data_IF_202443714672
#
_entry.id   IF_202443714672
#
_cell.length_a   1.000
_cell.length_b   1.000
_cell.length_c   1.000
_cell.angle_alpha   90.00
_cell.angle_beta   90.00
_cell.angle_gamma   90.00
#
_symmetry.space_group_name_H-M   'P 1'
#
loop_
_entity.id
_entity.type
_entity.pdbx_description
1 polymer ?
#
# COMPACT_ATOMS: atom_id res chain seq x y z
N UNK A 1 22.69 -25.17 -20.77
CA UNK A 1 22.78 -23.59 -20.82
C UNK A 1 20.97 -23.74 -20.46
N UNK A 2 20.80 -22.83 -19.43
CA UNK A 2 19.40 -22.72 -18.88
C UNK A 2 19.76 -21.51 -18.30
N UNK A 3 19.90 -20.25 -18.70
CA UNK A 3 20.31 -18.99 -17.84
C UNK A 3 18.57 -18.66 -17.92
N UNK A 4 17.90 -19.83 -17.12
CA UNK A 4 16.80 -18.88 -16.48
C UNK A 4 16.56 -17.47 -16.24
N UNK A 5 15.34 -17.06 -17.24
CA UNK A 5 15.56 -15.00 -16.52
C UNK A 5 14.56 -15.47 -15.00
N UNK A 6 16.12 -14.88 -13.69
CA UNK A 6 15.71 -15.21 -12.62
C UNK A 6 14.65 -13.53 -12.63
N UNK A 7 13.94 -13.12 -12.91
CA UNK A 7 13.07 -11.91 -12.54
C UNK A 7 13.32 -11.78 -11.07
N UNK A 8 14.15 -11.31 -10.32
CA UNK A 8 14.32 -10.69 -9.54
C UNK A 8 13.42 -10.01 -8.86
N UNK A 9 11.97 -10.55 -8.40
CA UNK A 9 11.12 -9.44 -7.96
C UNK A 9 11.52 -8.95 -6.60
N UNK A 10 11.46 -7.76 -6.70
CA UNK A 10 12.11 -7.13 -5.72
C UNK A 10 10.96 -6.91 -4.50
N UNK A 11 11.61 -7.48 -3.54
CA UNK A 11 10.74 -7.33 -2.11
C UNK A 11 11.03 -5.88 -1.67
N UNK A 12 9.72 -5.23 -1.46
CA UNK A 12 9.66 -4.21 -1.45
C UNK A 12 8.37 -4.26 0.13
N UNK A 13 8.92 -3.07 1.41
CA UNK A 13 8.41 -3.43 2.30
C UNK A 13 7.57 -1.84 2.98
N UNK A 14 5.92 -2.06 2.70
CA UNK A 14 5.56 -0.61 3.64
C UNK A 14 5.46 -0.80 5.09
N UNK A 15 4.61 0.31 6.05
CA UNK A 15 4.29 0.11 7.23
C UNK A 15 2.88 1.06 7.11
N UNK A 16 2.10 0.37 7.60
CA UNK A 16 0.65 0.21 7.70
C UNK A 16 0.12 2.04 8.63
N UNK A 17 0.25 2.38 8.03
CA UNK A 17 0.00 3.91 9.12
C UNK A 17 -1.51 4.50 8.82
N UNK A 18 -1.96 5.33 9.80
CA UNK A 18 -3.50 6.06 9.30
C UNK A 18 -4.46 5.16 8.64
N UNK A 19 -4.40 4.05 8.99
CA UNK A 19 -5.24 2.63 8.65
C UNK A 19 -7.02 3.17 8.04
N UNK A 20 -7.43 3.70 9.12
CA UNK A 20 -8.85 4.20 9.16
C UNK A 20 -9.10 5.39 8.00
N UNK A 21 -8.40 5.85 6.95
CA UNK A 21 -7.88 6.66 6.30
C UNK A 21 -7.57 6.22 4.80
N UNK A 22 -6.19 5.41 5.28
CA UNK A 22 -5.26 5.12 3.77
C UNK A 22 -5.87 3.83 3.56
N UNK A 23 -5.92 2.26 4.40
CA UNK A 23 -6.73 1.60 4.00
C UNK A 23 -8.28 1.11 3.24
N UNK A 24 -8.35 0.55 2.73
CA UNK A 24 -9.66 0.34 2.01
C UNK A 24 -10.03 -0.92 1.75
N UNK A 25 -11.07 -1.56 1.36
CA UNK A 25 -11.62 -2.86 0.66
C UNK A 25 -12.76 -2.37 -0.42
N UNK A 26 -11.95 -2.74 -1.36
CA UNK A 26 -13.24 -2.47 -2.96
C UNK A 26 -12.83 -3.65 -3.48
N UNK A 27 -13.87 -4.11 -4.60
CA UNK A 27 -13.93 -5.25 -4.86
C UNK A 27 -13.53 -6.49 -4.84
N UNK A 28 -13.13 -7.27 -3.86
CA UNK A 28 -12.34 -8.03 -3.11
C UNK A 28 -10.92 -7.96 -3.19
N UNK A 29 -10.37 -6.31 -3.14
CA UNK A 29 -9.09 -5.99 -2.88
C UNK A 29 -8.83 -4.93 -1.78
N UNK A 30 -8.00 -5.09 -1.30
CA UNK A 30 -7.46 -4.52 -0.56
C UNK A 30 -6.88 -3.12 -0.95
N UNK A 31 -7.11 -2.06 -1.07
CA UNK A 31 -5.98 -0.85 -1.23
C UNK A 31 -5.39 -0.11 0.03
N UNK A 32 -4.27 0.84 -0.08
CA UNK A 32 -3.56 0.77 0.54
C UNK A 32 -2.96 2.30 0.07
N UNK A 33 -3.04 3.29 0.62
CA UNK A 33 -2.97 4.88 -0.29
C UNK A 33 -2.25 5.62 1.29
N UNK A 34 -1.19 5.67 1.03
CA UNK A 34 -0.43 6.01 2.16
C UNK A 34 -0.55 7.65 2.35
N UNK A 35 -0.77 8.06 1.13
CA UNK A 35 -1.21 9.96 0.86
C UNK A 35 -2.46 9.66 0.42
N UNK A 36 -3.11 9.11 1.34
CA UNK A 36 -4.94 9.44 1.22
C UNK A 36 -4.90 10.70 2.00
N UNK A 37 -5.66 12.07 1.66
CA UNK A 37 -5.72 13.21 2.44
C UNK A 37 -4.61 14.20 2.35
N UNK A 38 -3.92 13.62 1.87
CA UNK A 38 -2.75 14.60 1.82
C UNK A 38 -2.45 15.25 0.50
N UNK A 39 -1.97 16.28 0.39
CA UNK A 39 -1.58 16.91 -0.65
C UNK A 39 0.14 16.48 -0.96
N UNK A 40 -0.06 16.14 -1.92
CA UNK A 40 1.70 15.58 -2.48
C UNK A 40 1.37 15.52 -4.32
N UNK A 41 2.31 15.47 -4.63
CA UNK A 41 3.09 15.34 -6.20
C UNK A 41 2.51 13.80 -6.86
N UNK A 42 2.87 12.71 -5.75
CA UNK A 42 2.82 11.66 -5.87
C UNK A 42 1.84 10.96 -5.13
N UNK A 43 0.80 9.97 -5.47
CA UNK A 43 0.14 9.08 -4.71
C UNK A 43 0.38 7.35 -5.29
N UNK A 44 1.12 7.18 -4.18
CA UNK A 44 1.04 5.59 -4.95
C UNK A 44 -0.03 4.44 -3.99
N UNK A 45 -0.71 3.84 -4.83
CA UNK A 45 -1.68 3.02 -4.26
C UNK A 45 -1.10 1.74 -4.39
N UNK A 46 -1.11 0.91 -3.21
CA UNK A 46 -0.90 -0.59 -3.32
C UNK A 46 -1.84 -1.49 -2.88
N UNK A 47 -1.79 -2.55 -3.87
CA UNK A 47 -3.68 -3.38 -4.15
C UNK A 47 -2.99 -4.52 -3.90
N UNK A 48 -4.20 -5.04 -2.69
CA UNK A 48 -3.50 -6.62 -2.29
C UNK A 48 -4.67 -7.03 -2.30
N UNK A 49 -4.62 -8.61 -2.84
CA UNK A 49 -5.89 -9.55 -2.83
C UNK A 49 -6.51 -9.99 -1.25
N UNK A 50 -7.57 -9.22 -1.21
CA UNK A 50 -8.47 -9.61 0.18
C UNK A 50 -8.32 -10.53 0.84
N UNK A 51 -8.39 -11.48 0.15
CA UNK A 51 -7.84 -13.21 0.61
C UNK A 51 -6.81 -13.65 1.24
N UNK A 52 -5.45 -13.32 0.58
CA UNK A 52 -4.29 -13.11 0.90
C UNK A 52 -3.72 -12.30 2.18
N UNK A 53 -4.92 -10.75 1.65
CA UNK A 53 -4.46 -9.90 3.19
C UNK A 53 -5.19 -10.62 4.39
N UNK A 54 -5.94 -10.67 4.56
CA UNK A 54 -6.98 -11.21 5.44
C UNK A 54 -5.81 -12.42 6.30
N UNK A 55 -5.61 -13.35 5.65
CA UNK A 55 -4.90 -14.58 5.95
C UNK A 55 -3.42 -14.43 6.41
N UNK A 56 -2.41 -13.42 6.03
CA UNK A 56 -1.53 -12.69 6.45
C UNK A 56 -1.40 -11.35 7.19
N UNK A 57 -2.24 -10.64 7.17
CA UNK A 57 -1.93 -9.62 7.63
C UNK A 57 -2.95 -9.53 8.87
N UNK A 58 -4.44 -10.13 8.50
CA UNK A 58 -5.71 -9.90 9.17
C UNK A 58 -6.69 -8.69 8.83
N UNK A 59 -7.30 -8.93 9.00
CA UNK A 59 -9.46 -7.79 8.73
C UNK A 59 -8.78 -6.61 8.79
N UNK A 60 -9.09 -5.76 7.46
CA UNK A 60 -8.35 -4.70 7.47
C UNK A 60 -9.38 -3.45 8.21
N UNK A 61 -10.88 -4.03 8.19
CA UNK A 61 -12.08 -3.30 8.84
C UNK A 61 -11.84 -3.68 10.11
N UNK A 62 -11.91 -4.98 11.05
CA UNK A 62 -11.90 -4.68 12.11
C UNK A 62 -10.73 -4.57 13.55
N UNK A 63 -9.73 -4.43 12.70
CA UNK A 63 -8.58 -4.65 13.26
C UNK A 63 -8.12 -3.22 13.54
N UNK A 64 -8.58 -2.24 14.65
CA UNK A 64 -7.53 -0.89 14.33
C UNK A 64 -5.97 -1.37 14.71
N UNK A 65 -5.61 -2.44 15.19
CA UNK A 65 -4.17 -3.13 15.34
C UNK A 65 -3.23 -3.15 14.59
N UNK A 66 -3.88 -3.07 13.25
CA UNK A 66 -3.07 -3.00 12.24
C UNK A 66 -1.81 -1.73 12.21
N UNK A 67 -2.09 -0.96 12.47
CA UNK A 67 -1.34 0.81 12.46
C UNK A 67 0.72 0.03 13.15
N UNK A 68 1.64 0.77 12.41
CA UNK A 68 2.66 0.05 12.25
C UNK A 68 3.14 -1.00 12.07
N UNK A 69 2.15 -2.23 11.45
CA UNK A 69 2.34 -3.32 10.46
C UNK A 69 2.97 -3.11 9.52
N UNK A 70 4.59 -4.05 9.40
CA UNK A 70 5.71 -3.74 7.94
C UNK A 70 4.94 -4.77 7.30
N UNK A 71 4.27 -5.04 5.72
CA UNK A 71 3.93 -5.88 5.11
C UNK A 71 5.00 -5.75 3.79
N UNK A 72 5.87 -7.24 3.84
CA UNK A 72 6.99 -7.13 2.42
C UNK A 72 5.74 -7.44 1.40
N UNK A 73 5.89 -7.08 0.42
CA UNK A 73 5.13 -7.55 -0.70
C UNK A 73 6.45 -7.44 -1.47
N UNK A 74 6.19 -8.15 -2.94
CA UNK A 74 7.04 -8.22 -4.27
C UNK A 74 5.09 -7.44 -5.43
N UNK A 75 6.12 -6.82 -6.12
CA UNK A 75 5.13 -5.98 -7.01
C UNK A 75 4.79 -6.74 -8.37
N UNK A 76 3.78 -6.85 -8.58
CA UNK A 76 3.43 -8.24 -9.57
C UNK A 76 3.50 -7.12 -10.90
N UNK A 77 2.84 -6.10 -10.94
CA UNK A 77 2.67 -5.11 -12.11
C UNK A 77 2.66 -3.80 -11.42
N UNK A 78 2.96 -2.84 -12.02
CA UNK A 78 2.99 -1.05 -11.82
C UNK A 78 2.39 -0.26 -12.85
N UNK A 79 1.40 0.57 -12.72
CA UNK A 79 0.84 1.21 -13.39
C UNK A 79 0.81 2.91 -12.94
N UNK A 80 1.31 3.66 -13.85
CA UNK A 80 1.59 4.69 -13.79
C UNK A 80 0.66 5.65 -14.50
N UNK A 81 0.11 6.81 -13.69
CA UNK A 81 -0.84 7.27 -14.57
C UNK A 81 -1.03 8.76 -14.02
N UNK A 82 -0.65 10.46 -15.10
CA UNK A 82 0.00 11.32 -14.80
C UNK A 82 -1.47 11.99 -14.86
N UNK A 83 -1.97 12.91 -14.48
CA UNK A 83 -3.07 13.88 -14.83
C UNK A 83 -2.63 15.53 -14.14
N UNK A 84 -3.23 15.92 -15.26
CA UNK A 84 -3.46 18.09 -15.18
C UNK A 84 -4.29 18.24 -15.13
N UNK A 85 -4.50 18.90 -13.91
CA UNK A 85 -5.89 19.70 -13.87
C UNK A 85 -6.18 20.47 -14.97
N UNK A 86 -7.23 20.60 -15.63
CA UNK A 86 -7.67 21.60 -16.72
C UNK A 86 -7.84 23.17 -16.38
N UNK A 87 -8.30 23.10 -14.73
CA UNK A 87 -8.45 24.09 -14.47
C UNK A 87 -7.27 24.84 -13.33
N UNK A 88 -7.20 25.93 -14.25
CA UNK A 88 -5.86 26.90 -14.16
C UNK A 88 -5.56 27.54 -12.76
N UNK A 89 -6.87 27.42 -11.65
CA UNK A 89 -6.84 27.43 -10.36
C UNK A 89 -6.58 26.50 -9.40
N UNK A 90 -6.48 25.57 -10.03
CA UNK A 90 -5.99 24.40 -9.12
C UNK A 90 -4.71 24.13 -9.01
N UNK A 91 -3.82 24.35 -7.51
CA UNK A 91 -2.49 24.61 -7.58
C UNK A 91 -1.98 22.75 -7.57
N UNK A 92 -1.28 23.08 -8.99
CA UNK A 92 -0.65 21.50 -9.39
C UNK A 92 1.04 21.64 -9.42
N UNK A 93 1.20 20.53 -9.33
CA UNK A 93 2.95 19.96 -9.28
C UNK A 93 3.21 20.60 -10.83
N UNK A 94 4.78 21.17 -10.51
CA UNK A 94 5.19 21.33 -12.14
C UNK A 94 5.66 20.04 -12.47
N UNK A 95 4.10 19.52 -13.79
CA UNK A 95 4.30 18.45 -14.13
C UNK A 95 3.04 17.32 -14.10
N UNK A 96 2.03 18.32 -13.34
CA UNK A 96 0.96 17.22 -13.11
C UNK A 96 1.17 16.42 -11.67
N UNK A 97 -0.23 16.06 -11.35
CA UNK A 97 0.10 14.77 -10.21
C UNK A 97 0.44 13.34 -10.90
N UNK A 98 1.05 12.80 -9.75
CA UNK A 98 1.27 11.29 -10.51
C UNK A 98 0.75 10.19 -9.66
N UNK A 99 -0.18 9.42 -10.30
CA UNK A 99 -0.61 8.52 -9.57
C UNK A 99 -0.07 6.90 -10.09
N UNK A 100 0.61 5.74 -8.67
CA UNK A 100 1.08 5.05 -9.29
C UNK A 100 -0.11 3.87 -9.10
N UNK A 101 -0.33 3.00 -9.32
CA UNK A 101 -1.18 1.67 -8.57
C UNK A 101 -0.60 0.15 -8.76
N UNK A 102 0.33 -0.16 -7.53
CA UNK A 102 0.93 -1.27 -7.85
C UNK A 102 0.50 -2.72 -7.43
N UNK A 103 0.02 -3.62 -7.73
CA UNK A 103 -0.39 -4.76 -7.46
C UNK A 103 0.60 -5.52 -6.93
N UNK A 104 -0.29 -6.05 -5.44
CA UNK A 104 1.07 -6.53 -4.63
C UNK A 104 0.69 -7.88 -4.25
N UNK A 105 1.79 -9.00 -4.07
CA UNK A 105 1.69 -10.65 -3.48
C UNK A 105 2.58 -10.11 -2.30
N UNK A 106 1.65 -10.64 -1.45
CA UNK A 106 2.85 -10.45 0.30
C UNK A 106 3.53 -11.44 0.52
N UNK A 107 4.52 -11.20 0.55
CA UNK A 107 5.81 -12.29 1.04
C UNK A 107 5.85 -12.60 2.48
N UNK A 108 5.74 -11.38 3.10
CA UNK A 108 5.99 -11.28 4.80
C UNK A 108 5.41 -10.02 5.91
N UNK A 109 5.00 -10.65 7.22
CA UNK A 109 4.46 -9.57 7.81
C UNK A 109 4.92 -9.69 9.05
N UNK A 110 5.22 -8.34 9.44
CA UNK A 110 6.00 -7.51 10.79
C UNK A 110 4.72 -7.42 11.42
N UNK A 111 3.94 -7.74 12.62
CA UNK A 111 3.20 -7.46 13.85
C UNK A 111 4.09 -6.42 14.30
N UNK A 112 3.32 -4.69 14.53
CA UNK A 112 3.69 -3.80 15.89
C UNK A 112 3.45 -4.80 17.00
N UNK A 113 4.86 -4.85 17.60
CA UNK A 113 5.13 -5.32 19.20
C UNK A 113 4.27 -4.26 19.80
N UNK A 114 2.75 -5.40 20.53
CA UNK A 114 1.95 -4.29 21.63
C UNK A 114 2.94 -4.32 22.52
N UNK A 115 3.14 -2.88 22.83
CA UNK A 115 4.07 -2.79 24.49
C UNK A 115 2.84 -3.46 25.25
N UNK A 116 2.92 -4.26 25.56
CA UNK A 116 2.19 -5.34 26.58
C UNK A 116 2.52 -4.06 28.05
N UNK A 117 1.21 -3.50 28.24
CA UNK A 117 0.99 -2.80 29.78
C UNK A 117 0.87 -4.26 30.62
N UNK A 118 2.14 -4.46 31.05
CA UNK A 118 2.48 -5.18 32.24
C UNK A 118 1.30 -4.76 33.30
N UNK A 119 0.34 -6.07 33.88
CA UNK A 119 -0.32 -5.74 34.69
C UNK A 119 0.84 -5.38 36.31
N UNK A 120 1.13 -4.91 37.07
CA UNK A 120 0.56 -4.91 38.43
C UNK A 120 0.32 -3.88 38.85
#
# INVERSE_FOLDING_TARGET
FFFGDYIMATEETIILERVGMTLSVSEGHVVYSPKEGVQAARYPKFIFDVSEFEQKVGKPLDNPSLEGCQVTFVALTTEHSNSKSEDPYVPQPQGGVQTTKTICSICGVQLAKMKGKGKC
#
